data_IF_044458742193
#
_entry.id   IF_044458742193
#
_cell.length_a   1.000
_cell.length_b   1.000
_cell.length_c   1.000
_cell.angle_alpha   90.00
_cell.angle_beta   90.00
_cell.angle_gamma   90.00
#
_symmetry.space_group_name_H-M   'P 1'
#
loop_
_entity.id
_entity.type
_entity.pdbx_description
1 polymer ?
#
# COMPACT_ATOMS: atom_id res chain seq x y z
N UNK A 1 8.24 -15.37 -18.13
CA UNK A 1 7.42 -14.29 -18.14
C UNK A 1 6.36 -14.45 -17.64
N UNK A 2 5.96 -15.08 -16.11
CA UNK A 2 5.41 -15.73 -15.50
C UNK A 2 4.12 -14.85 -15.13
N UNK A 3 2.91 -14.95 -14.78
CA UNK A 3 1.64 -14.11 -14.68
C UNK A 3 1.22 -14.66 -13.31
N UNK A 4 1.27 -13.79 -12.15
CA UNK A 4 0.79 -14.17 -11.13
C UNK A 4 -0.36 -13.28 -11.22
N UNK A 5 -1.94 -14.26 -10.94
CA UNK A 5 -3.07 -13.93 -10.69
C UNK A 5 -2.70 -12.77 -9.56
N UNK A 6 -2.47 -11.72 -9.64
CA UNK A 6 -3.16 -10.73 -8.48
C UNK A 6 -4.37 -10.02 -8.87
N UNK A 7 -5.05 -10.20 -7.72
CA UNK A 7 -6.32 -9.32 -7.36
C UNK A 7 -5.83 -7.70 -6.96
N UNK A 8 -5.99 -6.90 -7.57
CA UNK A 8 -5.92 -5.37 -7.34
C UNK A 8 -7.14 -4.76 -7.00
N UNK A 9 -6.68 -3.49 -6.13
CA UNK A 9 -7.21 -2.71 -5.33
C UNK A 9 -7.82 -1.95 -5.89
N UNK A 10 -8.37 -1.63 -7.40
CA UNK A 10 -9.32 -0.47 -7.86
C UNK A 10 -10.49 -0.89 -8.43
N UNK A 11 -11.34 -1.94 -7.52
CA UNK A 11 -12.36 -2.86 -7.91
C UNK A 11 -13.11 -2.15 -6.28
N UNK A 12 -14.17 -1.57 -6.69
CA UNK A 12 -15.45 -1.81 -5.79
C UNK A 12 -16.44 -2.93 -6.57
N UNK A 13 -17.01 -3.67 -5.34
CA UNK A 13 -17.56 -5.06 -5.97
C UNK A 13 -19.09 -5.07 -5.41
N UNK A 14 -19.88 -5.73 -6.56
CA UNK A 14 -21.21 -6.04 -5.92
C UNK A 14 -21.43 -6.78 -4.75
N UNK A 15 -22.21 -6.86 -3.86
CA UNK A 15 -22.52 -8.00 -2.86
C UNK A 15 -23.80 -8.55 -3.41
N UNK A 16 -23.82 -9.98 -3.36
CA UNK A 16 -24.96 -10.67 -4.16
C UNK A 16 -25.54 -10.39 -5.50
N UNK A 17 -24.58 -10.96 -6.50
CA UNK A 17 -25.46 -11.42 -7.24
C UNK A 17 -24.83 -12.67 -7.93
N UNK A 18 -25.39 -13.87 -9.03
CA UNK A 18 -24.85 -14.43 -9.25
C UNK A 18 -23.81 -14.22 -10.72
N UNK A 19 -23.09 -13.63 -10.24
CA UNK A 19 -22.10 -13.14 -11.29
C UNK A 19 -21.42 -11.55 -10.33
N UNK A 20 -19.88 -11.95 -10.65
CA UNK A 20 -19.32 -10.69 -9.81
C UNK A 20 -19.62 -9.67 -11.25
N UNK A 21 -20.41 -8.74 -10.63
CA UNK A 21 -20.70 -7.29 -11.59
C UNK A 21 -19.52 -6.23 -10.74
N UNK A 22 -18.84 -5.09 -11.73
CA UNK A 22 -17.78 -4.17 -10.91
C UNK A 22 -18.28 -3.22 -11.44
N UNK A 23 -17.91 -2.01 -10.18
CA UNK A 23 -18.72 -0.53 -10.28
C UNK A 23 -17.27 -0.29 -10.62
N UNK A 24 -17.75 0.49 -12.17
CA UNK A 24 -16.21 1.32 -12.68
C UNK A 24 -15.72 2.25 -11.88
N UNK A 25 -14.31 2.38 -12.19
CA UNK A 25 -13.50 3.32 -11.73
C UNK A 25 -13.34 4.51 -12.77
N UNK A 26 -13.92 5.73 -12.77
CA UNK A 26 -13.90 6.95 -13.30
C UNK A 26 -12.37 7.82 -13.36
N UNK A 27 -12.17 8.40 -12.16
CA UNK A 27 -11.34 9.45 -11.33
C UNK A 27 -10.34 8.82 -10.29
N UNK A 28 -9.69 9.38 -10.11
CA UNK A 28 -8.73 8.91 -9.33
C UNK A 28 -7.34 10.16 -9.06
N UNK A 29 -7.77 10.93 -7.92
CA UNK A 29 -6.43 12.30 -7.36
C UNK A 29 -5.92 11.39 -6.43
N UNK A 30 -4.42 11.70 -6.63
CA UNK A 30 -3.58 11.45 -5.37
C UNK A 30 -2.72 12.36 -5.04
N UNK A 31 -2.53 12.85 -4.33
CA UNK A 31 -1.63 14.13 -3.46
C UNK A 31 -0.54 13.39 -2.04
N UNK A 32 0.13 13.42 -2.22
CA UNK A 32 1.08 13.08 -1.40
C UNK A 32 2.19 14.35 -1.13
N UNK A 33 2.65 14.54 0.17
CA UNK A 33 3.73 15.38 0.74
C UNK A 33 4.70 14.52 1.92
N UNK A 34 5.75 14.09 1.37
CA UNK A 34 7.10 13.74 2.05
C UNK A 34 8.13 14.78 2.61
N UNK A 35 8.14 14.37 3.71
CA UNK A 35 8.89 15.12 4.78
C UNK A 35 9.84 13.95 5.10
N UNK A 36 11.25 14.09 5.15
CA UNK A 36 12.07 12.74 5.50
C UNK A 36 11.53 12.17 4.97
N UNK A 37 11.71 11.10 6.33
CA UNK A 37 11.06 9.27 6.10
C UNK A 37 9.28 9.11 6.29
N UNK A 38 8.65 10.27 6.38
CA UNK A 38 7.16 10.49 6.32
C UNK A 38 6.63 10.74 4.89
N UNK A 39 5.24 9.78 5.01
CA UNK A 39 4.76 10.43 3.70
C UNK A 39 2.98 11.34 4.85
N UNK A 40 2.62 11.56 4.27
CA UNK A 40 1.06 12.27 4.25
C UNK A 40 0.37 12.01 2.94
N UNK A 41 -0.45 11.14 2.50
CA UNK A 41 -1.24 10.83 1.38
C UNK A 41 -2.46 11.25 1.57
N UNK A 42 -3.32 11.47 0.65
CA UNK A 42 -4.65 11.70 0.00
C UNK A 42 -5.06 11.00 -0.94
N UNK A 43 -5.48 10.15 -1.28
CA UNK A 43 -6.20 9.42 -2.38
C UNK A 43 -7.65 9.97 -2.46
N UNK A 44 -8.30 10.30 -3.39
CA UNK A 44 -9.56 10.21 -3.79
C UNK A 44 -10.12 9.43 -4.99
N UNK A 45 -11.07 8.98 -4.79
CA UNK A 45 -11.04 7.66 -6.32
C UNK A 45 -12.90 7.59 -5.81
N UNK A 46 -12.99 7.94 -7.56
CA UNK A 46 -14.93 7.93 -8.24
C UNK A 46 -15.08 7.10 -8.69
N UNK A 47 -15.99 6.11 -8.37
CA UNK A 47 -16.81 5.14 -8.61
C UNK A 47 -18.30 5.67 -9.13
N UNK A 48 -18.05 4.92 -10.24
CA UNK A 48 -19.83 5.34 -11.02
C UNK A 48 -20.84 4.12 -10.99
N UNK A 49 -21.47 4.00 -10.36
CA UNK A 49 -22.61 3.05 -10.61
C UNK A 49 -23.29 2.83 -12.24
N UNK A 50 -22.61 2.17 -12.89
CA UNK A 50 -23.37 1.91 -14.41
C UNK A 50 -24.43 1.31 -14.42
N UNK A 51 -24.97 0.26 -13.63
CA UNK A 51 -26.13 -1.20 -13.37
C UNK A 51 -27.51 -0.10 -13.97
N UNK A 52 -28.26 -0.53 -14.23
CA UNK A 52 -29.82 -0.17 -14.13
C UNK A 52 -30.71 -0.27 -12.71
N UNK A 53 -30.08 -0.68 -11.50
CA UNK A 53 -30.67 -1.37 -10.36
C UNK A 53 -29.50 -0.33 -9.40
N UNK A 54 -30.27 -0.13 -7.98
CA UNK A 54 -29.33 0.27 -7.00
C UNK A 54 -28.93 -0.97 -6.56
N UNK A 55 -27.22 -0.86 -6.45
CA UNK A 55 -26.62 -2.07 -5.73
C UNK A 55 -25.78 -1.84 -4.57
N UNK A 56 -25.59 -2.72 -3.87
CA UNK A 56 -24.53 -2.45 -2.48
C UNK A 56 -23.28 -2.92 -3.38
N UNK A 57 -21.79 -1.95 -2.72
CA UNK A 57 -20.83 -2.13 -3.48
C UNK A 57 -19.36 -2.49 -2.05
N UNK A 58 -18.74 -3.00 -2.45
CA UNK A 58 -17.78 -3.34 -1.59
C UNK A 58 -16.06 -3.01 -1.73
N UNK A 59 -15.80 -1.90 -1.18
CA UNK A 59 -14.55 -1.27 -1.52
C UNK A 59 -12.77 -1.85 -0.77
N UNK A 60 -12.01 -2.31 -1.36
CA UNK A 60 -11.06 -2.97 -0.47
C UNK A 60 -9.61 -1.85 -1.31
N UNK A 61 -9.54 -1.06 -0.04
CA UNK A 61 -7.90 -0.81 -0.42
C UNK A 61 -6.97 -1.00 0.75
N UNK A 62 -5.55 -1.32 -0.32
CA UNK A 62 -4.38 -1.62 0.29
C UNK A 62 -3.60 -0.59 0.73
N UNK A 63 -3.10 -0.74 2.10
CA UNK A 63 -2.16 0.08 2.57
C UNK A 63 -0.96 -0.54 2.83
N UNK A 64 -0.31 0.10 3.29
CA UNK A 64 1.77 -0.33 4.16
C UNK A 64 1.27 -0.82 5.78
N UNK A 65 1.56 -1.83 6.02
CA UNK A 65 1.68 -1.91 7.37
C UNK A 65 1.74 -1.21 8.59
N UNK A 66 2.92 -0.35 8.16
CA UNK A 66 3.46 0.82 9.15
C UNK A 66 2.23 2.15 8.94
N UNK A 67 1.37 1.84 8.02
CA UNK A 67 0.69 3.39 7.98
C UNK A 67 -0.39 4.03 8.70
N UNK A 68 -0.61 4.81 9.07
CA UNK A 68 -2.04 5.48 10.37
C UNK A 68 -3.29 6.37 9.08
N UNK A 69 -4.30 5.29 9.03
CA UNK A 69 -5.22 6.39 8.54
C UNK A 69 -6.09 7.03 9.46
N UNK A 70 -6.06 8.45 9.11
CA UNK A 70 -6.51 9.47 9.80
C UNK A 70 -8.03 9.96 9.58
N UNK A 71 -8.32 10.13 8.18
CA UNK A 71 -9.37 10.40 7.68
C UNK A 71 -10.02 9.41 6.48
N UNK A 72 -11.30 9.47 6.59
CA UNK A 72 -12.48 8.21 5.64
C UNK A 72 -13.57 9.20 5.33
N UNK A 73 -13.75 9.70 4.09
CA UNK A 73 -14.74 10.15 3.82
C UNK A 73 -15.82 9.27 2.33
N UNK A 74 -17.07 9.20 2.53
CA UNK A 74 -17.38 8.31 1.26
C UNK A 74 -18.86 9.56 1.29
N UNK A 75 -18.55 10.08 -0.33
CA UNK A 75 -20.21 10.75 -0.75
C UNK A 75 -20.62 10.53 -1.72
N UNK A 76 -21.88 9.95 -1.45
CA UNK A 76 -22.65 10.14 -2.60
C UNK A 76 -23.67 10.46 -2.72
N UNK A 77 -23.58 12.00 -4.10
CA UNK A 77 -24.61 12.82 -4.25
C UNK A 77 -24.19 14.04 -3.16
N UNK A 78 -25.06 14.56 -2.84
CA UNK A 78 -25.23 15.88 -1.87
C UNK A 78 -24.58 14.98 -0.24
N UNK A 79 -25.10 13.85 -0.05
CA UNK A 79 -24.80 12.86 0.95
C UNK A 79 -23.20 12.86 1.53
N UNK A 80 -22.46 13.00 2.34
CA UNK A 80 -21.04 13.33 2.88
C UNK A 80 -21.48 12.32 4.16
N UNK A 81 -20.99 11.05 3.87
CA UNK A 81 -20.60 10.54 5.19
C UNK A 81 -18.68 10.61 5.70
N UNK A 82 -18.93 11.19 6.71
CA UNK A 82 -17.31 11.38 7.61
C UNK A 82 -17.16 10.53 8.55
N UNK A 83 -16.37 9.36 8.18
CA UNK A 83 -16.18 8.45 9.09
C UNK A 83 -15.59 9.54 10.33
N UNK A 84 -16.21 8.69 11.88
CA UNK A 84 -15.69 9.23 12.56
C UNK A 84 -14.67 8.17 13.75
N UNK A 85 -13.69 8.24 13.70
CA UNK A 85 -13.08 7.26 14.18
C UNK A 85 -12.77 7.07 15.77
N UNK A 86 -13.58 5.89 16.15
CA UNK A 86 -13.82 5.19 17.68
C UNK A 86 -13.15 4.09 17.87
N UNK A 87 -12.91 3.42 19.22
CA UNK A 87 -12.56 2.19 19.43
C UNK A 87 -13.24 0.90 18.66
N UNK A 88 -12.58 -0.16 18.78
CA UNK A 88 -12.93 -1.20 17.71
C UNK A 88 -14.41 -1.85 18.03
N UNK A 89 -14.33 -2.07 19.38
CA UNK A 89 -15.38 -2.78 20.06
C UNK A 89 -16.68 -1.88 19.51
N UNK A 90 -16.56 -0.12 19.92
CA UNK A 90 -17.31 0.87 20.35
C UNK A 90 -18.17 0.67 19.19
N UNK A 91 -17.69 1.44 17.43
CA UNK A 91 -17.45 1.23 16.43
C UNK A 91 -18.24 0.03 15.44
N UNK A 92 -18.25 -1.21 16.17
CA UNK A 92 -18.68 -2.42 15.70
C UNK A 92 -20.50 -2.60 16.59
N UNK A 93 -20.42 -2.21 17.83
CA UNK A 93 -21.66 -2.13 18.32
C UNK A 93 -22.52 -0.97 17.68
N UNK A 94 -22.31 0.31 17.78
CA UNK A 94 -23.04 1.22 16.73
C UNK A 94 -23.57 0.90 15.58
N UNK A 95 -22.61 0.03 14.49
CA UNK A 95 -23.05 -0.19 13.17
C UNK A 95 -23.76 -1.22 13.36
N UNK A 96 -23.87 -2.41 14.17
CA UNK A 96 -24.77 -3.54 14.22
C UNK A 96 -26.06 -2.87 14.79
N UNK A 97 -25.81 -1.56 16.12
CA UNK A 97 -27.15 -1.10 16.44
C UNK A 97 -28.42 -0.54 15.21
N UNK A 98 -27.45 0.48 14.25
CA UNK A 98 -27.89 0.97 13.46
C UNK A 98 -28.60 0.29 12.29
N UNK A 99 -27.84 -0.90 12.10
CA UNK A 99 -28.51 -2.05 11.05
C UNK A 99 -29.67 -2.07 11.30
N UNK A 100 -30.24 -2.60 13.18
CA UNK A 100 -31.37 -3.26 13.69
C UNK A 100 -32.36 -2.35 13.66
N UNK A 101 -31.89 -0.92 13.63
CA UNK A 101 -32.91 0.16 13.18
C UNK A 101 -33.50 0.55 12.29
N UNK A 102 -32.84 -0.06 10.95
CA UNK A 102 -33.14 0.01 10.20
C UNK A 102 -32.30 1.63 8.96
N UNK A 103 -31.51 2.03 9.81
CA UNK A 103 -30.25 3.23 9.49
C UNK A 103 -29.51 2.36 8.36
N UNK A 104 -28.88 3.41 7.15
CA UNK A 104 -27.59 2.67 6.36
C UNK A 104 -26.25 3.18 7.17
N UNK A 105 -25.97 2.27 7.79
CA UNK A 105 -24.50 2.40 7.92
C UNK A 105 -22.96 2.15 7.35
N UNK A 106 -22.34 2.51 8.12
CA UNK A 106 -21.16 2.64 7.05
C UNK A 106 -19.98 1.80 8.17
N UNK A 107 -19.00 1.24 8.13
CA UNK A 107 -18.25 0.78 8.77
C UNK A 107 -17.04 0.71 7.92
N UNK A 108 -15.88 0.64 8.24
CA UNK A 108 -13.80 1.13 7.87
C UNK A 108 -13.63 0.21 9.13
N UNK A 109 -13.34 -1.05 8.22
CA UNK A 109 -12.38 -2.22 9.26
C UNK A 109 -11.07 -2.29 8.79
N UNK A 110 -10.25 -2.69 8.90
CA UNK A 110 -8.91 -3.17 8.81
C UNK A 110 -9.25 -5.01 9.24
N UNK A 111 -9.27 -5.20 7.74
CA UNK A 111 -9.23 -6.64 8.08
C UNK A 111 -8.15 -7.64 8.57
N UNK A 112 -8.85 -8.64 10.29
CA UNK A 112 -8.55 -9.40 10.79
C UNK A 112 -7.23 -10.18 10.47
N UNK A 113 -7.16 -10.70 9.29
CA UNK A 113 -6.54 -11.64 8.55
C UNK A 113 -5.68 -10.77 7.79
N UNK A 114 -5.52 -9.64 7.49
CA UNK A 114 -4.64 -9.04 6.30
C UNK A 114 -4.57 -7.83 7.14
N UNK A 115 -3.33 -7.22 7.51
CA UNK A 115 -3.84 -6.19 8.51
C UNK A 115 -3.12 -4.49 7.42
N UNK A 116 -2.71 -5.17 6.03
CA UNK A 116 -2.59 -4.31 4.63
C UNK A 116 -3.63 -4.01 4.31
N UNK A 117 -4.98 -4.76 4.16
CA UNK A 117 -6.39 -4.23 3.91
C UNK A 117 -7.02 -3.86 4.66
N UNK A 118 -7.83 -2.52 3.91
CA UNK A 118 -8.96 -2.01 4.49
C UNK A 118 -10.36 -2.14 3.82
N UNK A 119 -11.54 -2.24 4.51
CA UNK A 119 -13.02 -2.81 4.13
C UNK A 119 -13.78 -1.51 4.56
N UNK A 120 -14.35 -0.95 2.85
CA UNK A 120 -15.21 -0.40 3.49
C UNK A 120 -16.57 -1.24 2.71
N UNK A 121 -17.37 -1.19 3.65
CA UNK A 121 -18.90 -0.95 2.53
C UNK A 121 -20.13 0.42 2.47
N UNK A 122 -20.44 0.16 1.37
CA UNK A 122 -21.29 0.90 0.45
C UNK A 122 -22.67 0.45 0.47
N UNK A 123 -23.53 0.67 1.18
CA UNK A 123 -24.89 0.03 1.16
C UNK A 123 -25.61 -0.05 0.07
N UNK A 124 -25.53 1.37 -0.44
CA UNK A 124 -27.05 2.24 -1.60
C UNK A 124 -26.59 2.45 -2.50
N UNK A 125 -25.36 2.77 -3.51
CA UNK A 125 -25.44 3.11 -4.47
C UNK A 125 -25.99 3.38 -5.66
N UNK A 126 -27.19 4.21 -5.96
CA UNK A 126 -28.11 4.08 -7.38
C UNK A 126 -28.02 4.17 -8.60
N UNK A 127 -28.25 3.82 -9.65
CA UNK A 127 -28.20 3.46 -10.88
C UNK A 127 -27.81 5.08 -11.33
N UNK A 128 -26.83 5.26 -11.93
CA UNK A 128 -26.13 5.89 -12.67
C UNK A 128 -25.51 7.33 -11.68
N UNK A 129 -25.00 6.87 -10.26
CA UNK A 129 -24.80 8.05 -9.15
C UNK A 129 -23.27 7.33 -8.88
N UNK A 130 -22.35 8.46 -8.82
CA UNK A 130 -21.23 8.21 -8.51
C UNK A 130 -20.78 8.44 -6.93
N UNK A 131 -19.99 7.38 -6.33
CA UNK A 131 -19.78 7.56 -5.09
C UNK A 131 -17.76 8.34 -5.40
N UNK A 132 -17.59 8.80 -4.32
CA UNK A 132 -16.34 9.42 -4.24
C UNK A 132 -15.57 8.77 -2.96
N UNK A 133 -14.84 8.12 -3.01
CA UNK A 133 -14.24 7.81 -1.45
C UNK A 133 -12.93 9.06 -1.24
N UNK A 134 -12.82 9.36 -0.22
CA UNK A 134 -11.44 10.01 0.30
C UNK A 134 -10.85 9.28 1.48
N UNK A 135 -9.62 9.07 1.13
CA UNK A 135 -8.91 8.36 2.09
C UNK A 135 -7.44 9.17 2.55
N UNK A 136 -7.01 9.26 4.14
CA UNK A 136 -6.23 9.98 4.40
C UNK A 136 -5.11 9.41 5.18
N UNK A 137 -3.68 9.22 5.16
CA UNK A 137 -2.83 8.52 5.99
C UNK A 137 -1.82 8.88 5.46
N UNK A 138 -1.29 8.63 6.77
CA UNK A 138 0.65 9.01 7.03
C UNK A 138 1.35 7.69 7.08
N UNK A 139 2.33 7.47 6.28
CA UNK A 139 3.14 6.21 6.56
C UNK A 139 4.84 6.60 7.01
N UNK A 140 5.08 5.63 7.34
CA UNK A 140 6.63 5.64 7.66
C UNK A 140 7.40 5.07 6.42
N UNK A 141 8.58 5.48 5.84
CA UNK A 141 9.83 5.69 4.38
C UNK A 141 10.63 4.61 4.53
N UNK A 142 10.40 3.77 4.08
CA UNK A 142 11.97 2.75 4.17
C UNK A 142 13.47 3.52 3.04
N UNK A 143 14.31 3.06 4.17
CA UNK A 143 16.26 3.42 3.69
C UNK A 143 16.24 2.50 3.12
N UNK A 144 16.19 2.24 1.77
CA UNK A 144 16.76 1.13 0.74
C UNK A 144 18.16 1.31 0.50
N UNK A 145 19.31 0.30 0.30
CA UNK A 145 20.44 0.29 0.11
C UNK A 145 21.14 1.58 0.72
N UNK A 146 20.71 1.82 2.07
CA UNK A 146 21.74 2.92 2.79
C UNK A 146 21.29 4.45 2.42
N UNK A 147 20.65 4.92 1.26
CA UNK A 147 20.48 6.30 0.48
C UNK A 147 19.60 6.42 -0.12
N UNK A 148 18.55 5.44 -1.15
CA UNK A 148 17.30 5.81 -1.48
C UNK A 148 15.81 5.87 -0.35
N UNK A 149 15.45 6.86 0.08
CA UNK A 149 13.98 7.30 0.42
C UNK A 149 12.96 6.03 -0.80
N UNK A 150 12.77 5.17 0.10
CA UNK A 150 11.76 4.45 -0.68
C UNK A 150 10.14 5.15 -0.47
N UNK A 151 9.25 5.78 -1.23
CA UNK A 151 7.75 5.68 -1.32
C UNK A 151 7.39 5.10 -2.18
N UNK A 152 5.95 4.49 -1.72
CA UNK A 152 5.40 3.28 -2.27
C UNK A 152 3.34 3.13 -1.61
N UNK A 153 2.84 3.57 -2.87
CA UNK A 153 1.53 3.64 -2.70
C UNK A 153 0.71 1.90 -3.56
N UNK A 154 0.83 1.59 -2.36
CA UNK A 154 0.16 -0.12 -3.07
C UNK A 154 -1.13 0.13 -3.97
N UNK A 155 -0.73 -0.81 -5.12
CA UNK A 155 -2.53 -0.56 -6.13
C UNK A 155 -3.04 -1.91 -6.47
N UNK A 156 -2.40 -2.74 -5.42
CA UNK A 156 -2.70 -4.53 -5.87
C UNK A 156 -2.60 -5.17 -4.57
N UNK A 157 -4.35 -5.83 -4.54
CA UNK A 157 -4.56 -6.59 -3.36
C UNK A 157 -4.10 -7.88 -3.41
N UNK A 158 -3.19 -8.32 -2.82
CA UNK A 158 -2.86 -9.67 -3.12
C UNK A 158 -4.00 -10.57 -2.24
N UNK A 159 -4.16 -12.15 -3.14
CA UNK A 159 -5.07 -12.98 -2.17
C UNK A 159 -3.98 -13.92 -1.78
N UNK A 160 -4.80 -14.15 -0.21
CA UNK A 160 -4.06 -14.92 0.74
C UNK A 160 -4.31 -15.94 1.16
N UNK A 161 -3.59 -16.91 1.30
CA UNK A 161 -3.86 -18.53 2.15
C UNK A 161 -4.62 -18.04 3.56
N UNK A 162 -6.02 -18.58 3.88
CA UNK A 162 -6.71 -18.76 4.15
C UNK A 162 -7.36 -20.07 4.86
N UNK A 163 -6.42 -20.34 6.13
CA UNK A 163 -6.73 -21.89 7.06
C UNK A 163 -8.16 -22.41 6.92
N UNK A 164 -8.42 -21.34 7.41
CA UNK A 164 -10.47 -21.56 7.84
C UNK A 164 -11.19 -22.34 5.86
N UNK A 165 -10.31 -21.62 5.38
CA UNK A 165 -11.09 -22.20 4.09
C UNK A 165 -10.06 -22.94 3.30
N UNK A 166 -9.06 -23.52 3.86
CA UNK A 166 -8.34 -24.63 3.03
C UNK A 166 -7.92 -24.23 1.94
N UNK A 167 -7.68 -22.65 1.61
CA UNK A 167 -7.46 -22.15 0.02
C UNK A 167 -6.82 -20.87 0.34
N UNK A 168 -6.62 -20.42 -0.92
CA UNK A 168 -6.37 -18.73 -1.09
C UNK A 168 -7.72 -18.02 -1.16
N UNK A 169 -7.95 -16.97 -0.70
CA UNK A 169 -9.10 -15.87 -0.37
C UNK A 169 -8.52 -14.88 -0.22
N UNK A 170 -9.60 -13.61 -1.55
CA UNK A 170 -9.36 -12.28 -1.28
C UNK A 170 -10.07 -11.48 0.08
N UNK A 171 -9.56 -10.66 0.86
CA UNK A 171 -10.34 -10.28 1.28
C UNK A 171 -11.89 -9.93 1.48
N UNK A 172 -12.89 -9.80 2.21
CA UNK A 172 -13.93 -10.09 2.32
C UNK A 172 -14.84 -11.25 1.44
N UNK A 173 -13.72 -11.97 1.18
CA UNK A 173 -14.41 -13.26 0.30
C UNK A 173 -14.56 -13.30 -0.97
N UNK A 174 -14.12 -12.14 -1.58
CA UNK A 174 -14.18 -11.58 -2.86
C UNK A 174 -13.60 -12.18 -3.70
N UNK A 175 -13.60 -12.59 -5.20
CA UNK A 175 -13.00 -13.17 -6.44
C UNK A 175 -12.74 -12.17 -6.87
N UNK A 176 -12.21 -11.38 -6.94
CA UNK A 176 -11.33 -10.36 -7.77
C UNK A 176 -10.60 -10.84 -9.04
N UNK A 177 -11.47 -10.91 -9.99
CA UNK A 177 -10.64 -10.77 -11.32
C UNK A 177 -10.72 -9.28 -11.93
N UNK A 178 -9.15 -9.05 -11.86
CA UNK A 178 -9.18 -7.65 -12.68
C UNK A 178 -9.81 -7.79 -14.04
N UNK A 179 -10.81 -6.78 -14.24
CA UNK A 179 -11.28 -6.33 -15.52
C UNK A 179 -11.10 -4.84 -15.60
N UNK A 180 -9.88 -4.52 -16.72
CA UNK A 180 -10.30 -3.32 -16.74
C UNK A 180 -11.15 -3.06 -17.85
N UNK A 181 -12.32 -2.87 -17.90
CA UNK A 181 -13.26 -2.41 -18.15
C UNK A 181 -13.75 -0.85 -18.49
N UNK A 182 -12.83 -0.08 -17.53
CA UNK A 182 -13.19 1.04 -18.26
C UNK A 182 -12.09 2.38 -18.20
N UNK A 183 -12.24 2.87 -18.74
CA UNK A 183 -10.54 4.11 -19.13
C UNK A 183 -11.18 4.98 -17.60
N UNK A 184 -9.99 5.43 -16.95
CA UNK A 184 -10.44 6.53 -16.01
C UNK A 184 -9.21 7.34 -16.03
N UNK A 185 -9.54 8.36 -15.50
CA UNK A 185 -8.49 9.38 -15.28
C UNK A 185 -7.61 9.10 -14.00
N UNK A 186 -6.24 9.58 -13.90
CA UNK A 186 -5.59 10.06 -13.02
C UNK A 186 -5.10 10.89 -13.15
N UNK A 187 -4.89 11.29 -12.09
CA UNK A 187 -4.28 12.45 -11.05
C UNK A 187 -3.37 12.36 -9.96
N UNK A 188 -1.96 12.70 -10.27
CA UNK A 188 -0.47 12.50 -9.19
C UNK A 188 -0.08 13.56 -9.26
N UNK A 189 0.03 13.84 -7.87
CA UNK A 189 0.78 15.04 -7.79
C UNK A 189 1.82 14.49 -6.43
N UNK A 190 2.77 14.50 -6.01
CA UNK A 190 3.99 14.44 -4.87
C UNK A 190 4.73 14.98 -4.84
N UNK A 191 4.45 16.34 -3.22
CA UNK A 191 5.42 17.07 -3.51
C UNK A 191 6.86 16.49 -2.37
N UNK A 192 7.92 16.94 -2.33
CA UNK A 192 8.67 16.46 -1.66
C UNK A 192 9.51 17.92 -0.86
N UNK A 193 9.26 17.86 0.31
CA UNK A 193 9.36 18.80 1.39
C UNK A 193 11.26 18.74 1.87
N UNK A 194 11.60 19.99 1.94
CA UNK A 194 12.61 20.31 2.20
C UNK A 194 12.44 20.31 3.90
N UNK A 195 12.58 19.53 5.05
CA UNK A 195 12.61 19.51 6.40
C UNK A 195 13.19 20.49 7.19
N UNK A 196 13.11 21.36 7.54
CA UNK A 196 14.15 22.40 8.35
C UNK A 196 14.81 21.53 9.28
N UNK A 197 16.10 21.83 10.14
CA UNK A 197 16.47 21.17 10.99
C UNK A 197 17.14 19.11 10.68
N UNK A 198 16.42 19.09 9.64
CA UNK A 198 16.59 17.58 9.33
C UNK A 198 17.87 17.96 8.59
N UNK A 199 18.82 16.34 8.98
CA UNK A 199 20.33 16.94 8.48
C UNK A 199 20.53 15.59 7.35
N UNK A 200 19.67 15.39 6.63
CA UNK A 200 19.91 14.16 5.59
C UNK A 200 20.46 14.94 4.70
N UNK A 201 21.48 13.93 3.86
CA UNK A 201 22.00 13.74 2.71
C UNK A 201 21.11 14.91 1.15
N UNK A 202 21.75 15.74 0.54
CA UNK A 202 21.38 16.52 -0.37
C UNK A 202 20.46 15.49 -1.41
N UNK A 203 19.09 15.80 -1.67
CA UNK A 203 18.69 14.90 -2.75
C UNK A 203 19.74 15.16 -4.17
N UNK A 204 20.30 14.12 -4.32
CA UNK A 204 20.83 13.77 -5.65
C UNK A 204 19.90 13.80 -7.01
N UNK A 205 19.15 12.84 -7.12
CA UNK A 205 18.01 12.00 -8.29
C UNK A 205 16.62 11.86 -7.48
N UNK A 206 15.49 12.13 -8.24
CA UNK A 206 14.29 11.91 -7.91
C UNK A 206 14.05 10.61 -9.27
N UNK A 207 13.49 9.30 -8.78
CA UNK A 207 13.11 8.75 -9.69
C UNK A 207 11.68 7.72 -9.54
N UNK A 208 11.07 7.15 -10.49
CA UNK A 208 10.33 5.79 -10.42
C UNK A 208 10.58 5.07 -11.60
N UNK A 209 10.59 3.49 -11.07
CA UNK A 209 11.03 2.64 -11.40
C UNK A 209 9.62 1.87 -11.80
N UNK A 210 8.09 2.57 -11.68
CA UNK A 210 7.08 1.85 -11.70
C UNK A 210 6.84 2.80 -12.89
N UNK A 211 6.55 4.00 -13.20
CA UNK A 211 5.77 5.05 -14.05
C UNK A 211 6.61 6.41 -14.60
N UNK A 212 6.50 6.93 -15.26
CA UNK A 212 7.31 7.32 -15.74
C UNK A 212 6.79 8.70 -15.05
N UNK A 213 7.66 9.33 -14.92
CA UNK A 213 7.03 10.52 -13.81
C UNK A 213 7.71 12.16 -14.39
N UNK A 214 7.16 13.27 -14.59
CA UNK A 214 8.15 14.72 -14.62
C UNK A 214 8.41 15.09 -13.15
N UNK A 215 9.42 16.07 -12.71
CA UNK A 215 9.83 16.33 -11.89
C UNK A 215 9.86 17.73 -12.13
N UNK A 216 9.69 18.62 -11.22
CA UNK A 216 9.56 20.29 -11.32
C UNK A 216 10.14 20.78 -10.05
N UNK A 217 11.18 21.65 -10.11
CA UNK A 217 11.81 22.01 -8.58
C UNK A 217 10.46 22.85 -8.50
N UNK A 218 10.20 23.25 -7.22
CA UNK A 218 9.46 24.05 -6.77
C UNK A 218 10.19 25.24 -5.91
N UNK A 219 11.19 25.14 -5.15
CA UNK A 219 12.09 25.43 -4.61
C UNK A 219 13.63 25.06 -4.35
N UNK A 220 14.81 25.35 -3.56
CA UNK A 220 15.54 24.82 -3.32
C UNK A 220 15.42 23.63 -2.53
N UNK A 221 16.04 22.76 -3.23
CA UNK A 221 15.34 21.06 -2.48
C UNK A 221 14.31 20.92 -2.24
N UNK A 222 12.99 21.70 -3.20
CA UNK A 222 11.89 20.74 -3.30
C UNK A 222 11.55 20.83 -4.40
N UNK A 223 10.58 19.47 -4.92
CA UNK A 223 10.22 18.92 -5.95
C UNK A 223 8.50 18.80 -5.82
N UNK A 224 8.37 19.17 -7.39
CA UNK A 224 7.15 18.09 -7.12
C UNK A 224 7.22 17.02 -8.36
N UNK A 225 6.99 16.10 -7.90
CA UNK A 225 6.83 15.01 -8.72
C UNK A 225 5.29 14.68 -9.15
N UNK A 226 5.31 14.66 -10.88
CA UNK A 226 3.54 14.53 -11.47
C UNK A 226 4.11 13.30 -12.31
N UNK A 227 2.87 12.28 -12.88
CA UNK A 227 3.53 11.81 -13.92
C UNK A 227 3.16 12.50 -14.97
N UNK A 228 4.29 11.54 -16.39
CA UNK A 228 4.58 12.41 -17.29
C UNK A 228 3.68 12.13 -18.33
N UNK A 229 2.82 11.09 -18.28
CA UNK A 229 2.20 10.83 -19.26
C UNK A 229 0.62 10.93 -18.62
N UNK A 230 -0.26 11.08 -19.70
CA UNK A 230 -1.65 11.46 -19.37
C UNK A 230 -2.76 10.05 -19.14
N UNK A 231 -2.07 8.99 -19.94
CA UNK A 231 -2.72 7.54 -20.01
C UNK A 231 -2.05 7.08 -18.65
N UNK A 232 -1.68 7.30 -17.51
CA UNK A 232 -1.34 6.16 -16.86
C UNK A 232 -2.00 5.57 -16.02
N UNK A 233 -2.13 4.21 -15.75
CA UNK A 233 -2.89 2.87 -15.37
C UNK A 233 -2.07 2.78 -13.77
N UNK A 234 -2.95 2.84 -12.80
CA UNK A 234 -2.33 2.27 -11.62
C UNK A 234 -2.41 0.17 -11.71
N UNK A 235 -1.84 -0.29 -12.66
CA UNK A 235 -1.66 -1.43 -13.09
C UNK A 235 -0.41 -2.25 -12.49
N UNK A 236 0.10 -1.07 -11.48
CA UNK A 236 1.25 -1.65 -10.41
C UNK A 236 1.06 -0.65 -9.52
N UNK A 237 1.84 -0.77 -8.78
CA UNK A 237 2.49 0.19 -7.61
C UNK A 237 3.11 1.22 -8.02
N UNK A 238 2.69 2.66 -7.25
CA UNK A 238 3.49 3.66 -7.09
C UNK A 238 4.61 3.24 -6.47
N UNK A 239 5.94 3.81 -7.08
CA UNK A 239 7.18 3.92 -6.60
C UNK A 239 7.98 5.45 -6.89
N UNK A 240 7.92 5.55 -6.13
CA UNK A 240 9.25 6.86 -6.27
C UNK A 240 10.48 6.74 -5.28
N UNK A 241 11.43 6.80 -5.87
CA UNK A 241 12.89 6.64 -5.43
C UNK A 241 13.39 7.99 -4.98
N UNK A 242 13.76 8.48 -3.94
CA UNK A 242 15.12 9.64 -3.44
C UNK A 242 16.40 9.35 -3.29
N UNK A 243 17.21 9.74 -4.15
CA UNK A 243 18.26 9.20 -3.77
C UNK A 243 19.24 10.14 -3.09
N UNK A 244 19.43 10.11 -1.87
CA UNK A 244 20.66 10.91 -1.36
C UNK A 244 22.04 10.87 -1.84
N UNK A 245 23.10 12.26 -0.94
CA UNK A 245 24.25 12.40 -1.36
C UNK A 245 25.12 11.72 -0.55
N UNK A 246 24.58 11.25 0.59
CA UNK A 246 25.33 10.97 2.10
C UNK A 246 24.77 9.49 2.03
N UNK A 247 25.44 8.23 2.19
CA UNK A 247 24.94 7.09 3.07
C UNK A 247 25.29 7.27 4.41
N UNK A 248 25.32 8.54 5.17
CA UNK A 248 26.18 8.83 6.65
C UNK A 248 25.03 7.66 6.88
N UNK A 249 25.66 7.64 8.69
CA UNK A 249 25.49 7.06 9.94
C UNK A 249 24.63 7.84 10.94
N UNK A 250 23.26 7.39 10.84
CA UNK A 250 22.40 7.93 11.88
C UNK A 250 21.73 9.59 11.92
N UNK A 251 20.50 10.10 11.09
CA UNK A 251 20.09 11.16 11.10
C UNK A 251 18.30 11.93 12.15
N UNK A 252 18.70 12.57 12.61
CA UNK A 252 17.58 13.17 12.98
C UNK A 252 16.98 13.05 11.97
N UNK A 253 15.83 13.14 11.33
CA UNK A 253 14.40 13.00 10.40
C UNK A 253 13.68 14.30 10.13
N UNK A 254 13.02 14.83 11.83
CA UNK A 254 12.30 16.01 11.77
C UNK A 254 12.44 15.74 13.05
N UNK A 255 12.32 17.80 13.61
CA UNK A 255 12.15 18.55 14.57
C UNK A 255 11.08 19.04 14.49
N UNK A 256 9.83 18.53 14.55
CA UNK A 256 8.37 19.81 15.17
C UNK A 256 8.15 19.99 16.13
N UNK A 257 7.12 21.01 16.24
CA UNK A 257 6.96 21.47 17.68
C UNK A 257 6.69 20.59 18.49
N UNK A 258 7.40 20.15 19.02
CA UNK A 258 7.20 18.90 20.93
C UNK A 258 7.36 17.45 20.49
N UNK A 259 8.08 17.32 19.00
CA UNK A 259 8.61 15.95 18.52
C UNK A 259 9.55 15.98 17.88
N UNK A 260 10.42 14.45 17.92
CA UNK A 260 11.71 14.67 17.31
C UNK A 260 11.68 12.84 16.86
N UNK A 261 11.78 12.69 15.28
CA UNK A 261 12.12 11.42 15.07
C UNK A 261 14.00 11.52 14.48
N UNK A 262 13.91 10.20 15.15
CA UNK A 262 15.61 10.08 14.73
C UNK A 262 15.50 8.74 14.58
N UNK A 263 16.50 8.75 13.21
CA UNK A 263 16.88 7.26 12.14
C UNK A 263 18.12 6.65 12.42
N UNK A 264 18.16 6.08 13.73
CA UNK A 264 19.70 5.05 13.31
C UNK A 264 20.06 4.05 11.96
N UNK A 265 20.91 4.60 11.04
CA UNK A 265 20.71 3.77 10.00
C UNK A 265 22.63 3.38 9.85
N UNK A 266 23.08 2.23 10.62
CA UNK A 266 24.33 1.67 10.32
C UNK A 266 25.33 1.78 8.96
N UNK A 267 26.18 2.44 8.77
CA UNK A 267 26.61 2.66 7.81
C UNK A 267 27.45 0.90 7.20
N UNK A 268 27.65 0.74 5.87
CA UNK A 268 28.10 -0.43 5.73
C UNK A 268 29.65 -1.07 6.42
N UNK A 269 30.53 0.53 6.64
CA UNK A 269 31.67 0.24 7.14
C UNK A 269 31.59 -0.25 9.03
N UNK A 270 29.92 0.39 9.56
CA UNK A 270 29.77 0.03 10.92
C UNK A 270 29.52 -0.95 11.04
N UNK A 271 28.54 -2.01 10.10
CA UNK A 271 28.41 -3.14 9.99
C UNK A 271 29.37 -4.32 9.82
N UNK A 272 30.12 -3.93 9.19
CA UNK A 272 31.73 -4.51 8.95
C UNK A 272 32.70 -4.64 9.96
N UNK A 273 32.60 -3.53 10.77
CA UNK A 273 33.42 -3.56 11.54
C UNK A 273 32.43 -4.12 13.01
N UNK A 274 31.32 -4.09 13.19
CA UNK A 274 30.45 -4.72 14.26
C UNK A 274 30.76 -6.69 13.53
N UNK A 275 30.82 -6.96 12.04
CA UNK A 275 31.43 -8.54 11.60
C UNK A 275 32.44 -8.71 11.63
N UNK A 276 33.22 -7.97 12.02
CA UNK A 276 34.71 -8.37 12.77
C UNK A 276 35.13 -9.03 14.11
N UNK A 277 33.79 -8.22 14.69
CA UNK A 277 33.77 -9.33 15.82
C UNK A 277 33.14 -10.64 15.40
N UNK A 278 33.76 -11.82 16.11
CA UNK A 278 33.15 -13.20 15.37
C UNK A 278 32.15 -13.47 15.43
N UNK A 279 31.09 -13.01 14.85
CA UNK A 279 29.66 -13.38 15.29
C UNK A 279 29.37 -14.69 13.82
N UNK A 280 29.67 -15.60 14.68
CA UNK A 280 28.86 -17.06 14.25
C UNK A 280 27.22 -16.56 14.26
N UNK A 281 26.67 -16.27 12.57
CA UNK A 281 25.70 -16.43 12.94
C UNK A 281 25.24 -17.89 12.17
N UNK A 282 23.74 -18.19 12.39
CA UNK A 282 23.52 -19.58 12.04
C UNK A 282 22.08 -18.67 11.18
N UNK A 283 21.86 -19.61 10.23
CA UNK A 283 20.68 -19.44 9.11
C UNK A 283 20.02 -20.32 8.96
N UNK A 284 18.66 -20.26 9.64
CA UNK A 284 17.51 -21.64 9.45
C UNK A 284 16.66 -21.30 8.48
N UNK A 285 16.90 -21.53 7.28
CA UNK A 285 15.73 -21.95 6.09
C UNK A 285 14.89 -22.61 6.31
N UNK A 286 13.15 -22.22 6.23
CA UNK A 286 12.29 -23.27 6.64
C UNK A 286 11.52 -23.06 4.96
N UNK A 287 11.21 -23.83 4.65
CA UNK A 287 10.98 -23.88 3.42
C UNK A 287 9.55 -24.82 3.29
N UNK A 288 8.03 -24.03 2.50
CA UNK A 288 6.75 -24.42 2.63
C UNK A 288 7.24 -25.61 1.29
N UNK A 289 6.91 -26.68 1.47
CA UNK A 289 6.67 -28.33 0.71
C UNK A 289 5.32 -28.85 0.23
N UNK A 290 4.48 -28.03 1.14
CA UNK A 290 2.88 -28.53 1.23
C UNK A 290 2.55 -28.59 -0.35
N UNK A 291 1.18 -29.35 -0.43
CA UNK A 291 0.74 -29.84 -2.24
C UNK A 291 0.71 -28.80 -2.84
N UNK A 292 0.32 -27.26 -2.11
CA UNK A 292 0.06 -25.93 -3.34
C UNK A 292 1.25 -25.81 -3.82
N UNK A 293 2.37 -26.19 -3.58
CA UNK A 293 3.88 -25.33 -3.91
C UNK A 293 4.22 -26.37 -5.18
N UNK A 294 3.41 -27.58 -5.39
CA UNK A 294 3.37 -28.04 -6.75
C UNK A 294 2.76 -27.35 -8.02
N UNK A 295 1.59 -26.15 -7.40
CA UNK A 295 0.88 -25.53 -8.41
C UNK A 295 2.07 -24.40 -9.15
N UNK A 296 1.67 -23.99 -10.65
CA UNK A 296 2.73 -23.07 -11.36
C UNK A 296 3.91 -23.33 -10.79
N UNK A 297 4.56 -24.22 -10.96
CA UNK A 297 6.57 -24.12 -10.71
C UNK A 297 6.82 -23.70 -9.46
N UNK A 298 6.11 -22.80 -8.49
CA UNK A 298 6.28 -22.37 -7.40
C UNK A 298 7.43 -23.24 -6.29
N UNK A 299 7.42 -24.48 -6.57
CA UNK A 299 8.44 -25.37 -5.48
C UNK A 299 9.73 -24.84 -6.55
N UNK A 300 9.89 -25.03 -7.58
CA UNK A 300 11.03 -24.68 -8.58
C UNK A 300 11.28 -23.50 -8.28
N UNK A 301 11.17 -22.43 -8.35
CA UNK A 301 11.03 -21.00 -8.30
C UNK A 301 12.04 -20.66 -6.84
N UNK A 302 11.06 -21.16 -5.38
CA UNK A 302 11.64 -21.16 -4.20
C UNK A 302 12.57 -21.99 -4.28
N UNK A 303 13.00 -23.22 -4.92
CA UNK A 303 14.83 -24.14 -5.70
C UNK A 303 15.71 -22.92 -5.48
N UNK A 304 15.05 -22.04 -6.79
CA UNK A 304 16.10 -21.06 -7.47
C UNK A 304 16.50 -19.68 -6.53
N UNK A 305 14.88 -19.39 -5.83
CA UNK A 305 15.87 -18.51 -4.99
C UNK A 305 16.81 -19.11 -3.50
N UNK A 306 16.40 -20.53 -3.06
CA UNK A 306 17.42 -20.91 -2.33
C UNK A 306 18.57 -20.93 -2.76
N UNK A 307 18.79 -21.13 -3.83
CA UNK A 307 20.38 -21.61 -4.70
C UNK A 307 21.14 -19.68 -4.70
N UNK A 308 20.28 -18.54 -4.39
CA UNK A 308 20.58 -17.71 -4.61
C UNK A 308 20.91 -16.74 -3.18
N UNK A 309 19.96 -17.27 -1.66
CA UNK A 309 20.28 -17.21 -0.60
C UNK A 309 21.66 -17.98 -0.36
N UNK A 310 22.16 -19.24 -0.57
CA UNK A 310 23.05 -20.03 -0.39
C UNK A 310 24.78 -19.68 -0.68
N UNK A 311 24.46 -19.14 -1.71
CA UNK A 311 25.45 -18.44 -2.32
C UNK A 311 25.73 -16.89 -1.84
N UNK A 312 24.50 -16.67 -0.97
CA UNK A 312 24.86 -15.02 -0.45
C UNK A 312 25.41 -14.85 1.24
N UNK A 313 25.40 -16.20 1.56
CA UNK A 313 26.05 -16.46 2.72
C UNK A 313 27.48 -15.93 3.17
N UNK A 314 27.08 -15.41 4.76
CA UNK A 314 28.75 -14.93 4.66
C UNK A 314 29.55 -16.15 4.89
N UNK A 315 31.04 -15.88 4.77
CA UNK A 315 32.22 -17.14 5.23
C UNK A 315 32.00 -17.40 6.58
N UNK A 316 32.19 -18.99 6.98
CA UNK A 316 32.15 -19.07 8.16
C UNK A 316 30.56 -18.66 9.10
N UNK A 317 29.38 -18.72 8.01
CA UNK A 317 28.03 -18.71 9.06
C UNK A 317 27.99 -20.88 9.04
N UNK A 318 26.79 -20.53 10.22
CA UNK A 318 26.48 -22.03 9.96
C UNK A 318 24.94 -21.83 9.73
N UNK A 319 24.80 -23.23 8.74
CA UNK A 319 23.15 -23.09 8.23
C UNK A 319 22.01 -24.46 8.13
N UNK A 320 21.25 -24.25 8.51
CA UNK A 320 19.96 -25.37 8.28
C UNK A 320 18.74 -25.55 7.19
N UNK A 321 18.65 -26.10 6.88
CA UNK A 321 17.16 -25.95 5.75
C UNK A 321 16.18 -27.15 6.18
N UNK A 322 14.77 -26.41 6.45
CA UNK A 322 14.08 -27.37 7.31
C UNK A 322 12.53 -27.64 6.10
#
# INVERSE_FOLDING_TARGET
>A
MLRINRNRATSMLLRHPQQPAYVPLKRVNIEATIRAFAADVTITQVFRNDEKTLIEAVYCFPIEEQAAIYTFAARIDDREIVAQLKEKKEAQREYNDALQQGYGAYLLEQDEKSQDNFIVNVGALPPSKECTITIGYVTELDLVQGSTIQFVIPTTIAPRYNPDKGGISSPAGTTSKYVQSSPYIIDFRCHIEKTLGCRLGQITRVSSSSHPIEINLAQEDSYIVTFAQQNTHLDRDILINIDLSDKRSSTIAAVEHGAVMVAFIPTEEDCRQAAKNDLTNEFIFVVDCSGSMQDENKIVLARQAMLLFLKSLPVNCHFNIV
#
